data_IF_055892351967
#
_entry.id   IF_055892351967
#
_cell.length_a   1.000
_cell.length_b   1.000
_cell.length_c   1.000
_cell.angle_alpha   90.00
_cell.angle_beta   90.00
_cell.angle_gamma   90.00
#
_symmetry.space_group_name_H-M   'P 1'
#
loop_
_entity.id
_entity.type
_entity.pdbx_description
1 polymer ?
#
# COMPACT_ATOMS: atom_id res chain seq x y z
N UNK A 1 2.78 -2.00 -85.13
CA UNK A 1 2.04 -2.55 -83.87
C UNK A 1 2.70 -1.97 -82.30
N UNK A 2 2.00 -1.02 -81.90
CA UNK A 2 2.36 -0.29 -80.96
C UNK A 2 1.65 -1.02 -79.62
N UNK A 3 2.30 -1.78 -78.85
CA UNK A 3 2.34 -2.49 -77.70
C UNK A 3 2.37 -0.79 -76.30
N UNK A 4 1.34 -0.56 -75.83
CA UNK A 4 1.06 0.74 -74.64
C UNK A 4 1.33 -0.52 -73.28
N UNK A 5 2.21 -0.45 -73.02
CA UNK A 5 2.29 -0.75 -71.41
C UNK A 5 1.80 0.19 -70.27
N UNK A 6 0.63 0.75 -70.10
CA UNK A 6 0.18 1.11 -68.88
C UNK A 6 0.59 0.45 -67.75
N UNK A 7 0.73 1.04 -67.23
CA UNK A 7 1.86 0.96 -66.12
C UNK A 7 0.78 0.74 -64.75
N UNK A 8 1.10 -0.64 -64.01
CA UNK A 8 0.13 -0.99 -63.21
C UNK A 8 0.77 -0.46 -61.98
N UNK A 9 0.36 0.31 -60.66
CA UNK A 9 0.49 1.10 -59.94
C UNK A 9 0.20 0.02 -58.82
N UNK A 10 1.11 -0.21 -58.24
CA UNK A 10 0.78 -0.91 -57.18
C UNK A 10 0.59 0.13 -56.17
N UNK A 11 -0.57 0.24 -55.07
CA UNK A 11 -0.40 0.95 -54.08
C UNK A 11 -0.39 -0.10 -53.02
N UNK A 12 0.71 -0.01 -52.69
CA UNK A 12 1.28 -0.62 -51.08
C UNK A 12 -0.34 -0.04 -49.92
N UNK A 13 -1.05 -0.52 -49.15
CA UNK A 13 -1.67 0.08 -48.60
C UNK A 13 -0.76 -0.66 -47.13
N UNK A 14 -0.04 0.27 -46.31
CA UNK A 14 0.59 0.30 -45.05
C UNK A 14 -0.48 0.12 -44.30
N UNK A 15 -0.75 -1.56 -43.75
CA UNK A 15 -1.26 -1.42 -42.56
C UNK A 15 -0.70 -1.08 -41.55
N UNK A 16 -0.70 -0.25 -40.56
CA UNK A 16 -0.27 0.77 -39.45
C UNK A 16 -1.08 -0.21 -37.95
N UNK A 17 -1.08 -0.98 -37.46
CA UNK A 17 -0.97 -2.44 -36.78
C UNK A 17 -0.34 -1.15 -35.27
N UNK A 18 -1.67 -0.74 -35.04
CA UNK A 18 -1.48 0.18 -33.87
C UNK A 18 -1.45 -1.34 -32.40
N UNK A 19 -0.55 -1.30 -32.35
CA UNK A 19 -0.80 -2.35 -31.08
C UNK A 19 -1.41 -1.70 -29.74
N UNK A 20 -2.53 -2.33 -28.93
CA UNK A 20 -3.12 -1.74 -27.87
C UNK A 20 -1.99 -1.74 -26.84
N UNK A 21 -1.30 -0.32 -26.19
CA UNK A 21 -0.67 -0.09 -25.02
C UNK A 21 -1.70 -0.56 -24.24
N UNK A 22 -0.99 -1.79 -23.54
CA UNK A 22 -2.11 -2.79 -22.40
C UNK A 22 -1.45 -1.48 -21.09
N UNK A 23 -1.74 -0.45 -20.27
CA UNK A 23 -1.12 0.13 -19.25
C UNK A 23 -0.99 -0.89 -18.44
N UNK A 24 0.19 -1.61 -17.97
CA UNK A 24 0.17 -2.82 -17.03
C UNK A 24 0.70 -1.79 -15.74
N UNK A 25 -0.31 -1.72 -14.70
CA UNK A 25 -0.15 -1.70 -13.26
C UNK A 25 0.95 -2.12 -12.87
N UNK A 26 1.62 -0.89 -12.34
CA UNK A 26 3.03 -1.75 -11.49
C UNK A 26 2.39 -2.29 -10.84
N UNK A 27 3.47 -3.50 -10.42
CA UNK A 27 3.73 -4.41 -9.37
C UNK A 27 4.20 -3.13 -8.14
N UNK A 28 3.73 -3.17 -7.47
CA UNK A 28 4.66 -2.67 -6.09
C UNK A 28 5.95 -3.27 -6.18
N UNK A 29 7.15 -2.60 -5.79
CA UNK A 29 8.45 -3.13 -5.05
C UNK A 29 7.89 -3.98 -3.80
N UNK A 30 9.07 -5.43 -3.79
CA UNK A 30 8.96 -6.14 -2.58
C UNK A 30 8.92 -5.30 -1.28
N UNK A 31 7.92 -5.51 -0.55
CA UNK A 31 7.68 -4.67 0.86
C UNK A 31 7.08 -3.73 1.06
N UNK A 32 6.63 -2.84 -0.32
CA UNK A 32 5.80 -1.90 -0.43
C UNK A 32 4.33 -2.68 -0.64
N UNK A 33 4.12 -3.40 -0.62
CA UNK A 33 1.92 -4.36 -0.66
C UNK A 33 1.48 -3.35 0.20
N UNK A 34 0.38 -2.80 -0.01
CA UNK A 34 -1.14 -2.45 0.51
C UNK A 34 -1.15 -3.59 1.75
N UNK A 35 -1.03 -2.86 2.70
CA UNK A 35 -1.78 -4.33 4.27
C UNK A 35 -2.90 -3.90 4.40
N UNK A 36 -3.85 -4.74 5.04
CA UNK A 36 -4.96 -4.32 6.18
C UNK A 36 -4.95 -4.36 7.01
N UNK A 37 -4.38 -2.91 7.41
CA UNK A 37 -4.26 -2.42 8.97
C UNK A 37 -5.51 -2.25 9.87
N UNK A 38 -6.59 -2.38 9.38
CA UNK A 38 -7.73 -2.62 10.32
C UNK A 38 -8.26 -3.87 10.70
N UNK A 39 -7.53 -4.86 9.91
CA UNK A 39 -7.45 -6.32 9.63
C UNK A 39 -6.39 -6.79 10.69
N UNK A 40 -5.06 -5.89 10.83
CA UNK A 40 -4.48 -6.07 11.99
C UNK A 40 -4.73 -5.60 13.03
N UNK A 41 -5.58 -4.61 13.34
CA UNK A 41 -6.00 -4.03 14.43
C UNK A 41 -7.22 -4.72 15.25
N UNK A 42 -8.08 -5.64 14.29
CA UNK A 42 -8.49 -6.17 14.39
C UNK A 42 -8.77 -7.86 15.23
N UNK A 43 -6.80 -7.98 14.93
CA UNK A 43 -6.18 -9.35 15.40
C UNK A 43 -5.01 -9.19 16.21
N UNK A 44 -4.03 -8.65 15.35
CA UNK A 44 -2.52 -8.64 16.30
C UNK A 44 -2.35 -7.76 17.49
N UNK A 45 -2.65 -6.49 16.32
CA UNK A 45 -2.54 -5.24 17.41
C UNK A 45 -3.61 -4.95 18.25
N UNK A 46 -4.80 -5.62 18.18
CA UNK A 46 -5.78 -5.29 19.07
C UNK A 46 -6.03 -6.10 20.00
N UNK A 47 -5.03 -7.12 20.14
CA UNK A 47 -4.95 -8.45 21.86
C UNK A 47 -4.63 -7.14 22.78
N UNK A 48 -3.76 -5.68 22.47
CA UNK A 48 -3.49 -4.84 23.53
C UNK A 48 -3.90 -3.29 23.35
N UNK A 49 -4.26 -3.13 22.17
CA UNK A 49 -4.36 -1.94 21.72
C UNK A 49 -6.02 -2.11 20.88
N UNK A 50 -6.82 -1.61 22.30
CA UNK A 50 -8.31 -2.38 21.81
C UNK A 50 -9.16 -1.44 21.21
N UNK A 51 -10.31 -1.53 20.71
CA UNK A 51 -11.05 -0.70 19.89
C UNK A 51 -10.45 -0.29 18.55
N UNK A 52 -9.78 -1.27 18.09
CA UNK A 52 -9.48 -0.82 17.02
C UNK A 52 -8.26 0.17 16.88
N UNK A 53 -7.59 0.47 18.21
CA UNK A 53 -6.65 1.77 18.17
C UNK A 53 -7.33 3.03 19.35
N UNK A 54 -8.59 2.61 19.22
CA UNK A 54 -9.48 3.96 20.02
C UNK A 54 -9.50 3.66 21.10
N UNK A 55 -8.98 2.75 22.44
CA UNK A 55 -8.78 2.46 23.96
C UNK A 55 -7.82 2.09 24.11
N UNK A 56 -7.56 1.88 25.13
CA UNK A 56 -6.44 1.46 26.04
C UNK A 56 -6.93 -0.19 26.23
N UNK A 57 -5.90 -1.05 26.32
CA UNK A 57 -6.34 -2.21 26.60
C UNK A 57 -4.85 -2.92 27.66
N UNK A 58 -4.14 -3.74 27.45
CA UNK A 58 -2.16 -3.62 28.09
C UNK A 58 -1.65 -2.65 27.33
N UNK A 59 -1.93 -2.11 26.49
CA UNK A 59 -1.33 -1.02 25.60
C UNK A 59 -2.12 0.24 25.35
N UNK A 60 -1.29 1.40 25.37
CA UNK A 60 -2.27 2.41 25.62
C UNK A 60 -3.04 2.71 24.30
N UNK A 61 -3.87 3.68 24.64
CA UNK A 61 -4.54 4.22 23.41
C UNK A 61 -3.78 4.85 22.17
N UNK A 62 -4.30 5.00 21.06
CA UNK A 62 -3.64 5.21 20.09
C UNK A 62 -4.04 6.22 19.32
N UNK A 63 -5.53 6.30 19.64
CA UNK A 63 -6.25 7.43 18.84
C UNK A 63 -5.76 9.31 19.80
N UNK A 64 -5.75 10.15 18.85
CA UNK A 64 -5.26 11.36 19.23
C UNK A 64 -3.68 11.18 20.07
N UNK A 65 -2.72 10.52 20.06
CA UNK A 65 -1.42 9.71 20.72
C UNK A 65 -0.57 11.31 20.41
N UNK A 66 0.02 12.00 21.35
CA UNK A 66 0.66 12.90 20.98
C UNK A 66 1.97 12.57 20.66
N UNK A 67 2.69 11.34 20.93
CA UNK A 67 3.56 10.88 19.93
C UNK A 67 4.08 11.20 18.76
N UNK A 68 5.30 11.53 18.09
CA UNK A 68 5.51 12.11 16.85
C UNK A 68 5.27 10.48 15.70
N UNK A 69 5.71 10.50 14.74
CA UNK A 69 5.74 9.29 13.43
C UNK A 69 6.57 8.59 13.87
N UNK A 70 8.05 9.65 14.19
CA UNK A 70 9.21 8.93 14.46
C UNK A 70 9.66 8.18 15.65
N UNK A 71 8.44 8.55 16.89
CA UNK A 71 8.79 7.62 18.08
C UNK A 71 8.22 6.20 17.85
N UNK A 72 6.50 6.66 16.77
CA UNK A 72 5.33 5.42 16.53
C UNK A 72 6.30 4.14 15.56
N UNK A 73 6.70 4.73 14.76
CA UNK A 73 8.35 3.78 13.83
C UNK A 73 9.25 2.80 14.80
N UNK A 74 9.79 3.93 15.27
CA UNK A 74 10.73 2.70 16.66
C UNK A 74 9.55 2.24 17.24
N UNK A 75 8.74 2.50 17.56
CA UNK A 75 7.99 1.37 18.73
C UNK A 75 7.89 0.43 17.81
N UNK A 76 7.17 0.41 16.68
CA UNK A 76 6.43 -0.68 15.80
C UNK A 76 7.63 -1.58 15.54
N UNK A 77 9.01 -1.08 15.47
CA UNK A 77 10.13 -1.54 14.62
C UNK A 77 10.91 -2.93 15.56
N UNK A 78 10.97 -2.00 16.80
CA UNK A 78 11.86 -2.52 18.07
C UNK A 78 10.90 -3.21 18.98
N UNK A 79 9.63 -2.83 19.05
CA UNK A 79 8.92 -3.10 20.34
C UNK A 79 9.17 -2.39 21.92
N UNK A 80 8.78 -3.29 22.98
CA UNK A 80 9.07 -2.50 23.65
C UNK A 80 8.98 -3.68 24.97
N UNK A 81 10.52 -4.63 25.49
CA UNK A 81 10.69 -5.55 25.68
C UNK A 81 9.43 -5.80 27.48
N UNK A 82 8.85 -7.37 27.01
CA UNK A 82 7.82 -7.32 28.04
C UNK A 82 6.23 -7.15 28.07
N UNK A 83 6.52 -6.38 26.99
CA UNK A 83 5.20 -5.57 26.64
C UNK A 83 4.58 -5.32 25.51
N UNK A 84 5.31 -5.16 24.34
CA UNK A 84 5.28 -4.95 22.89
C UNK A 84 5.96 -5.94 21.69
N UNK A 85 5.60 -6.68 21.21
CA UNK A 85 6.78 -7.55 20.15
C UNK A 85 7.00 -6.17 19.43
N UNK A 86 8.35 -7.03 18.82
CA UNK A 86 9.21 -6.23 17.86
C UNK A 86 8.41 -6.32 16.42
N UNK A 87 8.07 -5.71 15.41
CA UNK A 87 7.40 -5.77 14.00
C UNK A 87 8.04 -6.00 13.22
N UNK A 88 9.40 -5.00 12.89
CA UNK A 88 10.35 -4.86 12.05
C UNK A 88 10.79 -5.52 11.17
N UNK A 89 11.14 -6.89 11.15
CA UNK A 89 11.20 -7.88 10.72
C UNK A 89 9.91 -8.65 9.63
N UNK A 90 8.77 -8.34 10.03
CA UNK A 90 7.26 -8.92 9.46
C UNK A 90 6.77 -7.83 9.08
N UNK A 91 7.23 -6.32 9.14
CA UNK A 91 6.70 -5.15 8.29
C UNK A 91 7.70 -4.38 7.86
N UNK A 92 8.01 -3.97 6.45
CA UNK A 92 8.50 -3.19 5.72
C UNK A 92 8.46 -1.24 6.26
N UNK A 93 9.67 -1.01 5.79
CA UNK A 93 9.37 0.40 6.74
C UNK A 93 7.98 1.56 5.78
N UNK A 94 7.53 1.23 4.75
CA UNK A 94 6.58 1.44 4.02
C UNK A 94 5.23 0.88 4.63
N UNK A 95 4.96 -0.17 5.31
CA UNK A 95 4.08 -1.00 5.90
C UNK A 95 4.29 -0.52 6.71
N UNK A 96 5.24 0.09 7.79
CA UNK A 96 5.03 0.62 8.97
C UNK A 96 4.38 2.12 8.94
N UNK A 97 4.61 2.81 7.66
CA UNK A 97 3.71 4.17 7.34
C UNK A 97 2.36 3.62 7.28
N UNK A 98 2.15 2.71 6.88
CA UNK A 98 0.76 2.65 6.61
C UNK A 98 -0.12 2.64 8.19
N UNK A 99 0.80 1.57 8.96
CA UNK A 99 0.03 1.69 10.48
C UNK A 99 0.00 3.14 11.24
N UNK A 100 1.06 4.16 10.90
CA UNK A 100 0.71 5.09 11.55
C UNK A 100 0.17 5.71 11.31
N UNK A 101 -0.34 5.89 9.50
CA UNK A 101 -1.11 6.50 9.03
C UNK A 101 -2.99 6.33 9.57
N UNK A 102 -2.55 4.91 9.61
CA UNK A 102 -4.20 4.28 10.15
C UNK A 102 -4.52 4.91 11.54
N UNK A 103 -3.08 4.62 12.45
CA UNK A 103 -3.55 5.67 13.92
C UNK A 103 -3.56 7.12 13.73
N UNK A 104 -3.37 7.84 12.93
CA UNK A 104 -3.80 9.34 12.83
C UNK A 104 -4.96 9.03 12.34
N UNK A 105 -5.57 8.64 11.43
CA UNK A 105 -7.41 8.69 11.12
C UNK A 105 -7.95 7.90 11.61
N UNK A 106 -7.51 8.00 13.06
CA UNK A 106 -8.52 7.22 14.20
C UNK A 106 -9.35 8.29 14.71
N UNK A 107 -11.00 7.86 14.38
CA UNK A 107 -11.76 8.62 14.65
C UNK A 107 -12.57 8.34 15.93
N UNK A 108 -13.29 8.84 16.90
CA UNK A 108 -14.60 7.95 17.39
C UNK A 108 -15.46 7.50 16.94
N UNK A 109 -16.24 6.08 17.13
CA UNK A 109 -17.11 5.54 16.49
C UNK A 109 -18.26 7.02 16.21
N UNK A 110 -18.80 6.64 15.33
CA UNK A 110 -20.26 7.75 15.16
C UNK A 110 -21.58 7.25 16.05
N UNK A 111 -21.90 8.16 16.59
CA UNK A 111 -23.02 7.45 17.18
C UNK A 111 -24.18 7.17 16.25
#
# INVERSE_FOLDING_TARGET
>A
LKWNLEGLALLAASLTCAAPVHAQSATPAPGNETIDVAQLFATTCGWCHSDGGRAAGKGPQLMNTTRDDDYLRDRIKHGKSGAMPAFGETFSDAQIDQIIKYIRQLKPHEG
#
